data_IF_688746923638
#
_entry.id   IF_688746923638
#
_cell.length_a   1.000
_cell.length_b   1.000
_cell.length_c   1.000
_cell.angle_alpha   90.00
_cell.angle_beta   90.00
_cell.angle_gamma   90.00
#
_symmetry.space_group_name_H-M   'P 1'
#
loop_
_entity.id
_entity.type
_entity.pdbx_description
1 polymer ?
#
# COMPACT_ATOMS: atom_id res chain seq x y z
N UNK A 1 -15.55 14.24 -22.84
CA UNK A 1 -15.00 13.02 -23.76
C UNK A 1 -13.79 12.63 -22.76
N UNK A 2 -13.65 11.22 -22.50
CA UNK A 2 -12.88 10.81 -21.20
C UNK A 2 -11.87 9.90 -21.74
N UNK A 3 -10.44 10.59 -21.75
CA UNK A 3 -9.38 9.92 -22.45
C UNK A 3 -9.30 8.25 -21.61
N UNK A 4 -9.91 7.25 -21.92
CA UNK A 4 -9.36 5.72 -21.35
C UNK A 4 -7.95 5.46 -21.94
N UNK A 5 -6.95 5.67 -21.33
CA UNK A 5 -5.65 5.10 -22.41
C UNK A 5 -5.67 3.30 -22.11
N UNK A 6 -6.21 2.43 -23.04
CA UNK A 6 -5.73 1.40 -23.43
C UNK A 6 -4.10 1.26 -23.26
N UNK A 7 -3.92 0.53 -21.51
CA UNK A 7 -3.02 -0.21 -21.29
C UNK A 7 -2.45 -1.55 -21.76
N UNK A 8 -0.99 -1.26 -22.45
CA UNK A 8 -0.62 -2.56 -22.82
C UNK A 8 -0.85 -3.53 -22.20
N UNK A 9 -1.35 -4.70 -22.48
CA UNK A 9 -1.42 -6.40 -21.29
C UNK A 9 -0.70 -6.47 -20.64
N UNK A 10 0.79 -6.79 -20.81
CA UNK A 10 1.71 -7.32 -20.28
C UNK A 10 2.33 -6.27 -19.22
N UNK A 11 1.71 -4.54 -19.14
CA UNK A 11 1.63 -3.90 -17.99
C UNK A 11 0.59 -3.87 -16.96
N UNK A 12 -0.83 -4.40 -17.28
CA UNK A 12 -2.04 -4.83 -16.96
C UNK A 12 -1.77 -6.03 -15.91
N UNK A 13 -0.96 -7.31 -16.53
CA UNK A 13 -0.60 -8.37 -15.95
C UNK A 13 0.57 -8.40 -14.83
N UNK A 14 1.64 -6.85 -15.12
CA UNK A 14 2.26 -7.13 -14.25
C UNK A 14 2.17 -6.24 -13.37
N UNK A 15 0.86 -5.40 -13.12
CA UNK A 15 0.49 -4.60 -12.36
C UNK A 15 -0.65 -5.22 -11.31
N UNK A 16 -1.25 -6.42 -11.92
CA UNK A 16 -2.14 -7.60 -11.32
C UNK A 16 -1.58 -8.50 -10.30
N UNK A 17 -0.38 -8.98 -11.39
CA UNK A 17 0.97 -9.55 -10.15
C UNK A 17 1.63 -9.06 -9.11
N UNK A 18 1.95 -8.02 -9.28
CA UNK A 18 2.25 -6.81 -8.27
C UNK A 18 1.29 -6.56 -6.74
N UNK A 19 0.11 -6.30 -7.23
CA UNK A 19 -0.69 -6.24 -6.58
C UNK A 19 -1.51 -7.87 -5.24
N UNK A 20 -1.25 -8.68 -6.55
CA UNK A 20 -1.18 -10.13 -5.47
C UNK A 20 -0.23 -10.52 -4.99
N UNK A 21 0.78 -10.15 -4.92
CA UNK A 21 2.40 -9.89 -4.79
C UNK A 21 2.27 -9.36 -3.19
N UNK A 22 1.64 -8.13 -3.24
CA UNK A 22 1.99 -6.92 -2.33
C UNK A 22 0.90 -7.22 -1.39
N UNK A 23 0.15 -8.23 -1.33
CA UNK A 23 -0.61 -9.09 -0.15
C UNK A 23 -0.69 -10.81 -0.14
N UNK A 24 0.88 -11.12 0.31
CA UNK A 24 1.23 -12.21 0.09
C UNK A 24 -0.59 -13.10 0.57
N UNK A 25 -0.30 -14.05 -0.19
CA UNK A 25 -2.08 -14.37 0.00
C UNK A 25 -1.64 -15.52 1.40
N UNK A 26 -0.99 -15.95 2.35
CA UNK A 26 -1.24 -16.21 4.03
C UNK A 26 -1.29 -15.34 4.50
N UNK A 27 -1.54 -13.72 4.43
CA UNK A 27 -1.85 -12.53 5.56
C UNK A 27 -3.32 -12.01 5.03
N UNK A 28 -3.41 -12.08 3.51
CA UNK A 28 -5.27 -11.43 3.33
C UNK A 28 -6.30 -11.23 4.17
N UNK A 29 -6.37 -12.67 4.99
CA UNK A 29 -7.08 -12.81 5.86
C UNK A 29 -6.92 -11.88 7.44
N UNK A 30 -5.98 -11.19 7.66
CA UNK A 30 -4.89 -11.18 8.89
C UNK A 30 -5.58 -9.55 8.31
N UNK A 31 -5.14 -8.82 7.60
CA UNK A 31 -5.35 -7.49 6.33
C UNK A 31 -6.79 -7.09 6.45
N UNK A 32 -7.63 -7.97 6.35
CA UNK A 32 -9.13 -7.93 6.17
C UNK A 32 -9.57 -7.65 7.62
N UNK A 33 -9.10 -8.64 8.67
CA UNK A 33 -9.53 -8.21 9.65
C UNK A 33 -9.06 -7.42 10.51
N UNK A 34 -8.05 -6.51 10.28
CA UNK A 34 -8.01 -5.71 10.69
C UNK A 34 -8.69 -4.29 10.24
N UNK A 35 -8.33 -4.22 8.70
CA UNK A 35 -9.24 -3.71 8.53
C UNK A 35 -11.02 -3.57 8.55
N UNK A 36 -11.74 -4.35 8.83
CA UNK A 36 -12.64 -4.93 9.37
C UNK A 36 -13.02 -3.89 10.39
N UNK A 37 -11.87 -4.12 11.33
CA UNK A 37 -11.75 -3.85 12.77
C UNK A 37 -12.05 -2.07 12.99
N UNK A 38 -11.22 -1.58 12.08
CA UNK A 38 -10.94 -0.16 11.50
C UNK A 38 -12.59 0.44 11.21
N UNK A 39 -13.26 -0.58 10.29
CA UNK A 39 -14.44 0.40 9.73
C UNK A 39 -15.53 0.30 10.86
N UNK A 40 -15.70 -0.74 11.36
CA UNK A 40 -16.41 -1.38 12.37
C UNK A 40 -16.37 -0.14 13.72
N UNK A 41 -14.90 0.03 14.23
CA UNK A 41 -14.65 1.23 14.84
C UNK A 41 -15.39 2.78 14.58
N UNK A 42 -15.10 2.55 13.36
CA UNK A 42 -15.52 4.31 12.53
C UNK A 42 -16.94 3.67 12.52
N UNK A 43 -17.41 3.02 12.39
CA UNK A 43 -19.22 2.75 11.97
C UNK A 43 -19.69 3.06 13.39
N UNK A 44 -19.03 2.75 14.73
CA UNK A 44 -19.87 3.08 16.22
C UNK A 44 -19.50 4.30 16.25
N UNK A 45 -18.60 5.24 15.64
CA UNK A 45 -18.60 6.36 16.18
C UNK A 45 -18.95 7.72 14.89
N UNK A 46 -19.87 7.23 14.00
CA UNK A 46 -21.23 7.65 13.12
C UNK A 46 -20.10 8.50 12.45
N UNK A 47 -18.73 7.60 11.68
CA UNK A 47 -17.76 8.67 10.72
C UNK A 47 -18.55 8.86 9.46
N UNK A 48 -18.59 9.76 8.22
CA UNK A 48 -19.05 9.85 7.42
C UNK A 48 -17.77 9.30 6.64
N UNK A 49 -16.26 10.15 6.53
CA UNK A 49 -15.50 9.91 6.13
C UNK A 49 -13.42 8.68 6.83
N UNK A 50 -13.66 8.01 6.82
CA UNK A 50 -13.41 6.76 7.25
C UNK A 50 -11.73 7.12 6.97
N UNK A 51 -11.31 7.50 5.85
CA UNK A 51 -10.13 7.20 5.56
C UNK A 51 -8.95 8.88 5.69
N UNK A 52 -9.83 9.89 6.48
CA UNK A 52 -9.75 10.75 6.73
C UNK A 52 -8.13 10.55 7.72
N UNK A 53 -7.04 11.30 7.56
CA UNK A 53 -5.95 11.78 8.50
C UNK A 53 -6.44 11.41 10.19
N UNK A 54 -7.26 12.90 10.73
CA UNK A 54 -7.87 13.05 12.09
C UNK A 54 -8.20 11.45 12.34
N UNK A 55 -9.23 11.14 11.35
CA UNK A 55 -9.66 9.26 12.04
C UNK A 55 -8.99 8.67 12.28
N UNK A 56 -8.00 8.30 11.36
CA UNK A 56 -7.02 7.78 11.62
C UNK A 56 -5.82 7.79 13.16
N UNK A 57 -5.61 8.99 13.08
CA UNK A 57 -4.81 9.56 14.10
C UNK A 57 -5.87 9.09 15.61
N UNK A 58 -7.14 9.45 15.61
CA UNK A 58 -7.87 9.20 16.79
C UNK A 58 -7.74 7.37 16.94
N UNK A 59 -7.96 7.15 16.10
CA UNK A 59 -7.65 5.38 16.14
C UNK A 59 -6.93 5.01 16.52
N UNK A 60 -5.46 5.42 16.14
CA UNK A 60 -4.73 5.18 16.67
C UNK A 60 -4.46 5.31 18.19
N UNK A 61 -4.17 6.54 18.65
CA UNK A 61 -4.56 7.03 20.22
C UNK A 61 -5.11 6.66 20.70
N UNK A 62 -6.20 5.83 20.09
CA UNK A 62 -6.91 4.76 21.10
C UNK A 62 -6.10 3.45 21.64
N UNK A 63 -5.51 3.42 20.20
CA UNK A 63 -4.91 1.58 20.71
C UNK A 63 -3.52 1.65 20.58
N UNK A 64 -2.73 2.87 20.73
CA UNK A 64 -1.60 3.28 21.60
C UNK A 64 -1.70 2.78 23.01
N UNK A 65 -2.85 2.75 23.95
CA UNK A 65 -2.94 2.43 25.27
C UNK A 65 -2.97 0.83 25.42
N UNK A 66 -2.99 0.30 24.26
CA UNK A 66 -3.22 -1.29 24.49
C UNK A 66 -2.02 -2.36 23.72
N UNK A 67 -1.60 -1.39 22.75
CA UNK A 67 -0.30 -1.93 21.52
C UNK A 67 0.91 -1.14 21.57
N UNK A 68 1.92 -1.86 21.57
CA UNK A 68 3.71 -1.10 21.34
C UNK A 68 3.08 -0.68 20.06
N UNK A 69 4.26 0.44 19.81
CA UNK A 69 4.53 1.39 18.46
C UNK A 69 4.76 0.54 17.12
N UNK A 70 5.46 -0.31 17.60
CA UNK A 70 5.56 -1.55 16.51
C UNK A 70 4.19 -1.65 15.73
N UNK A 71 3.80 -2.34 16.32
CA UNK A 71 2.10 -2.98 16.21
C UNK A 71 1.19 -2.40 15.54
N UNK A 72 1.36 -0.73 16.07
CA UNK A 72 0.84 0.56 15.74
C UNK A 72 1.11 0.59 14.24
N UNK A 73 2.46 0.55 13.97
CA UNK A 73 2.98 0.84 12.83
C UNK A 73 2.41 -0.46 11.58
N UNK A 74 2.63 -1.90 12.11
CA UNK A 74 1.44 -2.96 11.36
C UNK A 74 0.49 -2.78 10.94
N UNK A 75 -0.51 -2.57 12.13
CA UNK A 75 -1.53 -1.76 11.75
C UNK A 75 -2.09 -0.64 10.70
N UNK A 76 -1.00 0.25 11.21
CA UNK A 76 -1.83 1.39 9.86
C UNK A 76 -0.57 0.50 8.57
N UNK A 77 0.16 -0.04 8.50
CA UNK A 77 0.75 -0.62 7.00
C UNK A 77 -0.69 -1.20 6.32
N UNK A 78 -1.18 -2.48 7.29
CA UNK A 78 -2.17 -3.11 6.87
C UNK A 78 -3.36 -1.99 6.46
N UNK A 79 -4.13 -1.46 7.44
CA UNK A 79 -5.16 -0.48 6.94
C UNK A 79 -4.55 0.19 5.51
N UNK A 80 -3.64 0.76 5.69
CA UNK A 80 -3.26 1.33 4.13
C UNK A 80 -3.28 0.11 2.96
N UNK A 81 -2.77 -0.60 2.97
CA UNK A 81 -1.99 -1.49 1.59
C UNK A 81 -3.87 -2.37 1.80
N UNK A 82 -4.88 -1.92 2.26
CA UNK A 82 -6.22 -2.48 2.20
C UNK A 82 -6.92 -1.33 1.52
N UNK A 83 -6.89 -0.05 1.97
CA UNK A 83 -7.28 1.40 1.85
C UNK A 83 -7.13 1.63 0.06
N UNK A 84 -5.86 1.56 0.08
CA UNK A 84 -5.33 1.55 -1.77
C UNK A 84 -5.61 0.45 -2.51
N UNK A 85 -5.40 -1.04 -2.30
CA UNK A 85 -6.33 -1.58 -3.05
C UNK A 85 -8.01 -1.08 -3.18
N UNK A 86 -8.79 -0.61 -2.18
CA UNK A 86 -10.34 -0.63 -2.36
C UNK A 86 -10.34 0.83 -2.90
N UNK A 87 -9.93 1.77 -2.67
CA UNK A 87 -9.87 2.83 -3.78
C UNK A 87 -9.28 3.20 -5.02
N UNK A 88 -9.31 1.88 -5.43
CA UNK A 88 -8.00 1.98 -6.65
C UNK A 88 -7.33 3.26 -6.91
N UNK A 89 -6.49 3.68 -5.53
CA UNK A 89 -5.40 4.82 -5.62
C UNK A 89 -4.22 4.20 -5.99
N UNK A 90 -3.60 4.94 -7.16
CA UNK A 90 -2.31 4.70 -7.67
C UNK A 90 -1.58 5.13 -6.56
N UNK A 91 -0.52 4.60 -6.12
CA UNK A 91 0.46 4.95 -5.62
C UNK A 91 1.69 5.06 -5.92
N UNK A 92 1.41 6.19 -6.82
CA UNK A 92 2.58 6.44 -7.56
C UNK A 92 2.74 7.52 -6.36
N UNK A 93 3.79 7.59 -5.34
CA UNK A 93 4.66 8.35 -4.35
C UNK A 93 6.04 7.45 -4.52
N UNK A 94 6.20 6.45 -4.85
CA UNK A 94 7.76 5.63 -5.05
C UNK A 94 8.44 6.35 -5.80
N UNK A 95 8.68 7.89 -5.48
CA UNK A 95 9.21 8.91 -6.36
C UNK A 95 10.37 9.58 -6.18
N UNK A 96 11.43 8.87 -5.11
CA UNK A 96 12.35 9.16 -4.56
C UNK A 96 13.46 8.28 -3.59
N UNK A 97 14.24 7.33 -4.61
CA UNK A 97 15.34 6.91 -3.76
C UNK A 97 16.61 7.49 -5.08
N UNK A 98 16.48 8.34 -5.32
CA UNK A 98 18.16 8.43 -6.15
C UNK A 98 18.99 7.41 -6.17
N UNK A 99 19.17 5.98 -7.31
CA UNK A 99 20.55 5.78 -8.04
C UNK A 99 20.89 6.66 -9.39
N UNK A 100 21.50 7.44 -9.26
CA UNK A 100 22.29 8.59 -10.38
C UNK A 100 23.37 6.96 -10.47
N UNK A 101 23.43 6.28 -11.77
CA UNK A 101 24.44 6.07 -12.86
C UNK A 101 25.33 5.13 -12.26
N UNK A 102 25.44 4.20 -12.36
CA UNK A 102 26.45 3.06 -12.95
C UNK A 102 25.97 2.24 -14.01
N UNK A 103 25.98 3.01 -15.46
CA UNK A 103 26.01 2.44 -16.56
C UNK A 103 26.43 0.72 -16.61
N UNK A 104 25.69 0.24 -17.22
CA UNK A 104 26.44 -1.27 -17.87
C UNK A 104 26.89 -1.27 -18.99
N UNK A 105 28.14 -0.68 -19.30
CA UNK A 105 29.04 -0.96 -20.31
C UNK A 105 30.16 -2.00 -20.15
N UNK A 106 29.01 -2.64 -21.06
CA UNK A 106 30.09 -3.67 -21.66
C UNK A 106 30.92 -3.36 -22.72
N UNK A 107 32.40 -3.77 -21.98
CA UNK A 107 33.17 -3.83 -23.05
C UNK A 107 34.41 -4.68 -23.24
N UNK A 108 34.39 -5.39 -24.74
CA UNK A 108 34.94 -6.47 -24.85
C UNK A 108 36.54 -6.54 -24.10
N UNK A 109 37.58 -7.91 -24.10
CA UNK A 109 38.84 -8.53 -24.88
C UNK A 109 39.53 -7.87 -24.28
N UNK A 110 40.49 -9.23 -24.30
CA UNK A 110 41.95 -8.72 -24.43
C UNK A 110 43.05 -8.63 -22.74
N UNK A 111 43.07 -9.83 -22.72
CA UNK A 111 44.82 -10.39 -22.85
C UNK A 111 45.33 -10.01 -21.83
N UNK A 112 46.20 -10.69 -20.90
CA UNK A 112 47.74 -11.72 -21.17
C UNK A 112 47.55 -12.33 -19.80
#
# INVERSE_FOLDING_TARGET
MSDSEDLPSDIEEAATSAVSTLLPSKSKDKYKKIYNRFTSWCEKKNLKNHLQEKVLLAYFSELSKSYSSSSLWAFYSMIRAVASMKNNIDISWTGHWNRRGLSKTRINKFAK
#
